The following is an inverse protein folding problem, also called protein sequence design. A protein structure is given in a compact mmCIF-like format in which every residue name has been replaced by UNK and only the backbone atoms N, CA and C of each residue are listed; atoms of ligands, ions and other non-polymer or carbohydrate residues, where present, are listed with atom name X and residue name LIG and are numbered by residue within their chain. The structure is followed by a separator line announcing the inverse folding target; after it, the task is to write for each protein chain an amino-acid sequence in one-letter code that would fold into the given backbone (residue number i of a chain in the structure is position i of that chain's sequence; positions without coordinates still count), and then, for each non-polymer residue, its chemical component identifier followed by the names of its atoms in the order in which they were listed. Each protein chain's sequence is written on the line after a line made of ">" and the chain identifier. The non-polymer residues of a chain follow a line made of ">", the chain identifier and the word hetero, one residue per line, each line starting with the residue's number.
data_IF_768967697235
#
_entry.id   IF_768967697235
#
_cell.length_a   1.000
_cell.length_b   1.000
_cell.length_c   1.000
_cell.angle_alpha   90.00
_cell.angle_beta   90.00
_cell.angle_gamma   90.00
#
_symmetry.space_group_name_H-M   'P 1'
#
loop_
_entity.id
_entity.type
_entity.pdbx_description
1 polymer ?
#
# COMPACT_ATOMS: atom_id res chain seq x y z
N UNK A 1 -16.90 -8.48 -3.97
CA UNK A 1 -16.39 -8.42 -2.23
C UNK A 1 -16.42 -9.86 -1.64
N UNK A 2 -15.30 -10.41 -0.87
CA UNK A 2 -14.82 -12.17 -0.71
C UNK A 2 -15.85 -12.91 -0.24
N UNK A 3 -17.07 -11.90 0.69
CA UNK A 3 -17.96 -12.33 0.87
C UNK A 3 -19.18 -13.85 0.06
N UNK A 4 -18.77 -12.51 -0.89
CA UNK A 4 -19.94 -13.95 -1.92
C UNK A 4 -19.66 -15.10 -2.33
N UNK A 5 -18.27 -15.14 -2.19
CA UNK A 5 -17.78 -16.61 -2.92
C UNK A 5 -17.78 -17.86 -2.23
N UNK A 6 -18.15 -17.42 -0.83
CA UNK A 6 -18.34 -19.39 -0.19
C UNK A 6 -19.97 -18.95 0.10
N UNK A 7 -20.74 -20.57 -0.36
CA UNK A 7 -21.72 -20.49 -0.32
C UNK A 7 -22.53 -20.31 1.74
N UNK A 8 -23.31 -19.88 1.87
CA UNK A 8 -23.80 -20.07 3.36
C UNK A 8 -23.95 -21.36 4.09
N UNK A 9 -24.07 -22.56 3.31
CA UNK A 9 -24.10 -23.73 4.16
C UNK A 9 -22.98 -24.10 4.39
N UNK A 10 -21.74 -23.46 4.12
CA UNK A 10 -20.76 -23.92 3.73
C UNK A 10 -19.60 -23.71 5.23
N UNK A 11 -19.38 -24.83 6.30
CA UNK A 11 -18.27 -23.98 6.88
C UNK A 11 -17.19 -23.17 6.32
N UNK A 12 -16.53 -21.97 7.41
CA UNK A 12 -15.20 -21.46 6.83
C UNK A 12 -13.97 -22.25 6.71
N UNK A 13 -14.11 -23.15 7.65
CA UNK A 13 -12.86 -23.90 8.15
C UNK A 13 -13.36 -25.44 8.52
N UNK A 14 -12.21 -26.48 8.09
CA UNK A 14 -12.74 -27.85 8.49
C UNK A 14 -11.41 -28.32 9.59
N UNK A 15 -11.44 -29.26 10.04
CA UNK A 15 -10.60 -29.88 10.75
C UNK A 15 -10.34 -31.42 9.82
N UNK A 16 -8.78 -31.60 9.43
CA UNK A 16 -8.74 -32.92 8.74
C UNK A 16 -7.18 -33.49 9.21
N UNK A 17 -7.36 -34.84 9.69
CA UNK A 17 -5.71 -35.75 9.85
C UNK A 17 -5.14 -35.21 8.76
N UNK A 18 -3.88 -34.80 9.01
CA UNK A 18 -3.03 -35.05 8.06
C UNK A 18 -2.32 -36.60 7.41
N UNK A 19 -1.54 -37.02 6.72
CA UNK A 19 -0.67 -38.31 6.67
C UNK A 19 -0.06 -38.51 7.63
N UNK A 20 0.06 -38.18 8.73
CA UNK A 20 0.66 -38.51 10.11
C UNK A 20 0.04 -38.77 11.32
N UNK A 21 -1.71 -38.20 10.74
CA UNK A 21 -2.88 -38.74 11.69
C UNK A 21 -2.63 -37.80 12.82
N UNK A 22 -1.75 -36.19 12.59
CA UNK A 22 -2.35 -35.41 13.14
C UNK A 22 -3.48 -34.46 12.84
N UNK A 23 -4.36 -33.61 13.79
CA UNK A 23 -5.68 -33.02 13.27
C UNK A 23 -4.93 -31.57 13.55
N UNK A 24 -5.27 -31.35 11.80
CA UNK A 24 -4.97 -29.61 10.99
C UNK A 24 -6.32 -29.35 11.26
N UNK A 25 -6.29 -27.79 11.38
CA UNK A 25 -7.81 -26.88 10.59
C UNK A 25 -7.28 -26.06 9.32
N UNK A 26 -7.68 -26.70 8.39
CA UNK A 26 -7.69 -26.02 6.95
C UNK A 26 -8.98 -25.19 6.86
N UNK A 27 -8.62 -23.92 5.97
CA UNK A 27 -9.49 -22.76 5.53
C UNK A 27 -9.92 -23.53 4.05
N UNK A 28 -11.42 -23.42 3.91
CA UNK A 28 -12.14 -23.88 2.44
C UNK A 28 -12.01 -22.58 1.74
N UNK A 29 -11.19 -22.98 0.67
CA UNK A 29 -11.22 -22.27 -0.72
C UNK A 29 -12.41 -22.87 -2.14
N UNK A 30 -12.98 -21.91 -2.55
CA UNK A 30 -13.70 -21.90 -3.49
C UNK A 30 -12.94 -22.23 -4.44
N UNK A 31 -13.37 -23.13 -5.31
CA UNK A 31 -13.08 -24.12 -6.30
C UNK A 31 -13.49 -23.32 -7.89
N UNK A 32 -13.10 -22.20 -8.47
CA UNK A 32 -12.91 -21.57 -9.19
C UNK A 32 -13.11 -22.02 -10.74
N UNK A 33 -14.03 -22.70 -11.07
CA UNK A 33 -14.67 -23.02 -12.36
C UNK A 33 -14.39 -21.73 -13.35
N UNK A 34 -13.42 -21.51 -14.00
CA UNK A 34 -13.73 -20.12 -14.98
C UNK A 34 -13.84 -20.75 -16.51
N UNK A 35 -14.93 -21.10 -16.90
CA UNK A 35 -14.96 -21.38 -18.53
C UNK A 35 -15.04 -20.34 -19.60
N UNK A 36 -13.54 -19.89 -19.29
CA UNK A 36 -13.54 -18.80 -20.22
C UNK A 36 -11.72 -18.87 -20.79
N UNK A 37 -11.24 -20.33 -20.55
CA UNK A 37 -10.23 -20.44 -21.41
C UNK A 37 -9.74 -21.93 -21.82
N UNK A 38 -9.49 -21.91 -22.66
CA UNK A 38 -9.20 -23.50 -23.12
C UNK A 38 -7.65 -24.34 -22.49
N UNK A 39 -6.90 -23.13 -22.11
CA UNK A 39 -5.39 -23.24 -21.23
C UNK A 39 -5.75 -23.40 -19.69
N UNK A 40 -7.03 -23.34 -19.34
CA UNK A 40 -7.18 -23.87 -17.81
C UNK A 40 -7.40 -24.84 -16.98
N UNK A 41 -6.42 -25.20 -16.50
CA UNK A 41 -6.37 -26.29 -15.88
C UNK A 41 -6.95 -26.30 -14.54
N UNK A 42 -8.20 -27.24 -14.45
CA UNK A 42 -9.39 -27.36 -13.98
C UNK A 42 -8.40 -27.29 -11.86
N UNK A 43 -7.71 -27.20 -11.52
CA UNK A 43 -7.11 -27.77 -10.45
C UNK A 43 -6.44 -26.08 -9.23
N UNK A 44 -7.29 -25.00 -9.90
CA UNK A 44 -7.17 -24.27 -9.01
C UNK A 44 -8.32 -24.14 -7.92
N UNK A 45 -7.63 -24.40 -6.66
CA UNK A 45 -8.19 -23.80 -5.29
C UNK A 45 -7.93 -22.12 -5.20
N UNK A 46 -9.01 -21.42 -5.45
CA UNK A 46 -8.43 -20.08 -5.21
C UNK A 46 -8.28 -19.82 -3.62
N UNK A 47 -7.69 -19.02 -3.47
CA UNK A 47 -7.13 -18.72 -2.18
C UNK A 47 -8.03 -17.65 -0.96
N UNK A 48 -8.74 -17.12 -1.56
CA UNK A 48 -9.91 -16.15 -1.27
C UNK A 48 -10.87 -16.34 0.03
N UNK A 49 -10.65 -16.81 1.09
CA UNK A 49 -10.84 -17.22 2.27
C UNK A 49 -11.20 -15.69 3.42
N UNK A 50 -11.61 -15.33 3.52
CA UNK A 50 -11.57 -13.93 4.43
C UNK A 50 -11.15 -14.20 5.68
N UNK A 51 -11.32 -15.01 6.23
CA UNK A 51 -11.53 -15.67 7.52
C UNK A 51 -10.21 -16.12 7.77
N UNK A 52 -9.60 -16.74 7.09
CA UNK A 52 -8.28 -17.46 7.06
C UNK A 52 -6.85 -16.34 6.46
N UNK A 53 -7.53 -15.55 5.89
CA UNK A 53 -6.59 -14.13 5.93
C UNK A 53 -6.67 -13.26 6.72
N UNK A 54 -7.96 -12.87 7.74
CA UNK A 54 -7.79 -12.00 8.84
C UNK A 54 -7.25 -13.25 9.95
N UNK A 55 -7.55 -14.24 10.13
CA UNK A 55 -6.50 -15.36 11.41
C UNK A 55 -5.02 -15.65 10.79
N UNK A 56 -4.33 -15.38 9.40
CA UNK A 56 -3.17 -15.91 9.46
C UNK A 56 -2.27 -15.13 10.33
N UNK A 57 -2.37 -13.95 10.55
CA UNK A 57 -2.29 -12.93 11.05
C UNK A 57 -1.13 -11.92 10.04
N UNK A 58 -1.73 -11.86 8.72
CA UNK A 58 -0.95 -11.20 7.68
C UNK A 58 -1.57 -9.54 7.51
N UNK A 59 -0.66 -8.88 8.00
CA UNK A 59 -1.62 -7.17 7.83
C UNK A 59 -0.37 -6.05 6.98
N UNK A 60 -0.95 -5.42 6.74
CA UNK A 60 -0.33 -4.15 6.26
C UNK A 60 -0.61 -3.15 6.67
N UNK A 61 0.46 -2.42 7.20
CA UNK A 61 0.79 -1.17 7.97
C UNK A 61 1.21 -0.22 6.88
N UNK A 62 0.57 1.04 6.97
CA UNK A 62 1.05 2.14 6.13
C UNK A 62 0.73 3.18 7.49
N UNK A 63 2.03 4.40 7.25
CA UNK A 63 2.44 5.28 8.00
C UNK A 63 2.74 6.31 7.51
N UNK A 64 1.82 7.57 6.78
CA UNK A 64 2.49 8.77 6.23
C UNK A 64 2.49 10.05 7.25
N UNK A 65 3.27 10.87 7.18
CA UNK A 65 3.70 12.02 8.30
C UNK A 65 4.28 13.11 6.99
N UNK A 66 3.64 14.19 6.94
CA UNK A 66 3.94 15.03 6.14
C UNK A 66 4.15 16.74 6.56
N UNK A 67 4.78 17.40 6.92
CA UNK A 67 4.92 18.81 7.36
C UNK A 67 5.32 19.67 6.13
N UNK A 68 5.00 21.25 6.42
CA UNK A 68 5.02 21.96 5.13
C UNK A 68 5.10 23.35 6.55
N UNK A 69 6.66 24.01 6.05
CA UNK A 69 6.53 25.32 7.03
C UNK A 69 6.80 26.32 6.14
N UNK A 70 6.49 27.58 6.07
CA UNK A 70 6.80 28.77 5.38
C UNK A 70 6.61 29.61 6.05
N UNK A 71 8.07 30.87 5.62
CA UNK A 71 7.98 31.51 5.86
C UNK A 71 7.85 33.08 5.50
N UNK A 72 7.80 34.20 5.69
CA UNK A 72 7.85 34.89 4.45
C UNK A 72 8.21 36.36 5.30
N UNK A 73 9.35 37.03 5.32
CA UNK A 73 9.96 38.71 5.60
C UNK A 73 9.79 38.96 4.69
N UNK A 74 9.39 40.63 4.96
CA UNK A 74 8.83 41.45 3.56
C UNK A 74 10.03 43.08 4.64
N UNK A 75 10.61 43.40 3.71
CA UNK A 75 10.69 44.88 4.38
C UNK A 75 11.01 45.86 3.61
N UNK A 76 10.24 46.74 3.67
CA UNK A 76 10.48 48.35 2.91
C UNK A 76 11.03 48.92 3.10
N UNK A 77 11.94 49.32 2.52
CA UNK A 77 13.89 50.12 2.70
C UNK A 77 12.89 51.68 2.75
N UNK A 78 13.16 52.25 3.98
CA UNK A 78 12.54 53.49 4.01
C UNK A 78 13.21 54.76 3.66
N UNK A 79 14.10 54.74 3.08
CA UNK A 79 15.67 55.78 2.45
C UNK A 79 14.55 55.38 1.18
N UNK A 80 14.89 54.84 0.15
CA UNK A 80 13.86 54.51 -0.87
C UNK A 80 12.18 54.01 -1.35
N UNK A 81 11.97 55.21 -1.55
CA UNK A 81 10.51 55.15 -1.58
C UNK A 81 10.19 54.54 -3.16
N UNK A 82 9.67 53.26 -2.73
CA UNK A 82 9.08 52.03 -3.58
C UNK A 82 10.25 51.30 -4.06
N UNK A 83 11.03 50.75 -2.76
CA UNK A 83 12.05 49.51 -2.71
C UNK A 83 11.41 48.71 -1.87
N UNK A 84 11.52 47.06 -2.09
CA UNK A 84 11.15 46.35 -0.96
C UNK A 84 11.83 45.05 -1.39
N UNK A 85 11.93 44.66 -0.38
CA UNK A 85 12.79 43.45 -0.16
C UNK A 85 11.89 42.35 0.25
N UNK A 86 11.99 40.98 -0.05
CA UNK A 86 11.06 39.86 0.18
C UNK A 86 12.06 38.66 0.37
N UNK A 87 11.72 38.12 1.30
CA UNK A 87 12.35 36.55 1.28
C UNK A 87 11.44 35.64 2.08
N UNK A 88 11.67 34.57 1.60
CA UNK A 88 10.74 33.63 1.95
C UNK A 88 11.91 32.21 2.07
N UNK A 89 11.24 31.27 2.83
CA UNK A 89 11.71 30.32 3.16
C UNK A 89 10.75 28.94 3.16
N UNK A 90 10.63 28.36 2.26
CA UNK A 90 9.65 26.95 2.40
C UNK A 90 10.69 25.41 2.70
N UNK A 91 10.07 24.94 3.35
CA UNK A 91 10.47 23.57 3.84
C UNK A 91 9.37 22.31 4.03
N UNK A 92 9.25 21.40 2.88
CA UNK A 92 8.28 20.14 3.38
C UNK A 92 9.33 18.81 3.23
N UNK A 93 8.42 18.25 4.27
CA UNK A 93 9.09 16.73 4.88
C UNK A 93 7.76 16.01 4.44
N UNK A 94 8.35 14.29 4.39
CA UNK A 94 7.15 13.84 3.74
C UNK A 94 8.14 12.42 4.33
N UNK A 95 7.14 11.64 5.23
CA UNK A 95 7.86 10.41 5.22
C UNK A 95 6.51 9.26 5.30
N UNK A 96 6.82 8.53 4.71
CA UNK A 96 6.28 6.81 4.33
C UNK A 96 6.59 5.93 4.65
N UNK A 97 6.11 4.81 5.94
CA UNK A 97 6.38 4.05 6.09
C UNK A 97 5.56 2.50 6.08
N UNK A 98 6.03 1.86 5.28
CA UNK A 98 4.93 0.76 4.64
C UNK A 98 5.51 -0.88 5.84
N UNK A 99 4.86 -1.21 6.27
CA UNK A 99 5.16 -2.25 7.00
C UNK A 99 3.78 -3.72 7.00
N UNK A 100 4.55 -4.55 6.02
CA UNK A 100 3.92 -5.69 5.50
C UNK A 100 4.41 -7.22 5.80
N UNK A 101 3.18 -7.68 6.49
CA UNK A 101 4.05 -9.25 6.23
C UNK A 101 2.65 -10.17 6.11
N UNK A 102 2.98 -11.49 5.23
CA UNK A 102 2.24 -12.14 5.24
C UNK A 102 2.69 -13.43 5.44
N UNK A 103 1.39 -14.39 5.74
CA UNK A 103 1.88 -15.51 6.40
C UNK A 103 0.47 -16.53 5.68
N UNK A 104 1.53 -17.97 5.18
CA UNK A 104 0.67 -18.43 4.68
C UNK A 104 -0.73 -19.47 5.58
N UNK A 105 -1.34 -19.56 5.07
CA UNK A 105 -2.54 -20.76 5.46
C UNK A 105 -3.19 -21.95 4.97
N UNK A 106 -3.16 -23.11 5.62
CA UNK A 106 -3.42 -24.54 4.78
C UNK A 106 -4.90 -24.27 4.25
N UNK A 107 -5.12 -25.12 3.45
CA UNK A 107 -6.29 -24.64 2.16
C UNK A 107 -7.12 -26.08 2.35
N UNK A 108 -8.34 -26.12 2.35
CA UNK A 108 -8.90 -27.38 1.44
C UNK A 108 -10.31 -27.08 0.69
N UNK A 109 -10.81 -28.09 -0.18
CA UNK A 109 -11.94 -27.82 -0.83
C UNK A 109 -12.29 -28.97 -0.57
N UNK A 110 -13.95 -28.64 -1.39
CA UNK A 110 -14.57 -29.78 -1.05
C UNK A 110 -14.95 -30.80 -2.56
N UNK A 111 -14.21 -31.73 -2.75
CA UNK A 111 -13.72 -33.29 -3.71
C UNK A 111 -14.95 -33.41 -4.17
N UNK A 112 -16.23 -33.41 -2.70
CA UNK A 112 -17.32 -34.14 -3.64
C UNK A 112 -18.31 -34.17 -2.72
N UNK A 113 -19.18 -35.49 -2.70
CA UNK A 113 -20.53 -35.93 -1.59
C UNK A 113 -20.68 -37.23 -1.51
N UNK A 114 -20.79 -37.64 -0.12
CA UNK A 114 -20.95 -38.97 -0.27
C UNK A 114 -22.37 -39.60 -0.68
N UNK A 115 -22.15 -40.28 -1.82
CA UNK A 115 -23.66 -40.76 -2.30
C UNK A 115 -25.09 -41.20 -1.11
N UNK A 116 -24.76 -41.96 -0.26
CA UNK A 116 -25.27 -42.70 0.88
C UNK A 116 -25.72 -41.16 2.02
N UNK A 117 -25.27 -40.46 2.37
CA UNK A 117 -25.91 -39.49 3.04
C UNK A 117 -25.93 -37.97 3.15
N UNK A 118 -25.14 -37.71 1.76
CA UNK A 118 -25.01 -36.26 0.97
C UNK A 118 -23.86 -35.55 1.51
N UNK A 119 -23.31 -36.34 2.86
CA UNK A 119 -22.55 -35.22 3.33
C UNK A 119 -20.99 -34.75 2.51
N UNK A 120 -20.72 -33.45 2.71
CA UNK A 120 -19.84 -32.98 2.17
C UNK A 120 -18.40 -33.77 2.30
N UNK A 121 -17.47 -34.03 1.29
CA UNK A 121 -15.66 -34.35 1.50
C UNK A 121 -15.09 -33.13 0.82
N UNK A 122 -14.18 -33.12 1.83
CA UNK A 122 -13.34 -32.17 2.30
C UNK A 122 -12.54 -33.18 1.86
N UNK A 123 -10.92 -31.91 0.81
CA UNK A 123 -9.96 -33.00 0.48
C UNK A 123 -8.95 -31.45 0.38
N UNK A 124 -7.78 -31.95 0.81
CA UNK A 124 -6.24 -31.17 1.04
C UNK A 124 -5.50 -31.36 -0.40
N UNK A 125 -5.34 -30.05 -0.91
CA UNK A 125 -5.08 -30.34 -2.28
C UNK A 125 -3.44 -30.68 -2.53
N UNK A 126 -3.74 -31.98 -3.40
CA UNK A 126 -2.16 -32.28 -3.65
C UNK A 126 -0.88 -31.16 -4.13
N UNK A 127 0.08 -31.88 -4.06
CA UNK A 127 1.16 -31.11 -4.45
C UNK A 127 0.82 -30.77 -6.01
N UNK A 128 0.17 -30.70 -7.13
CA UNK A 128 -0.19 -30.70 -8.05
C UNK A 128 -1.12 -29.65 -8.46
N UNK A 129 -1.60 -29.67 -7.43
CA UNK A 129 -3.20 -28.17 -7.06
C UNK A 129 -1.98 -27.29 -7.07
N UNK A 130 -2.03 -25.80 -8.24
CA UNK A 130 -1.60 -24.86 -8.20
C UNK A 130 -2.43 -23.72 -7.79
N UNK A 131 -1.89 -23.65 -6.34
CA UNK A 131 -2.42 -22.19 -5.10
C UNK A 131 -2.36 -20.78 -5.76
N UNK A 132 -3.31 -20.67 -6.72
CA UNK A 132 -3.04 -19.81 -7.53
C UNK A 132 -2.28 -18.03 -6.76
N UNK A 133 -2.05 -17.68 -5.58
CA UNK A 133 -1.58 -16.39 -5.30
C UNK A 133 -1.11 -16.79 -3.70
N UNK A 134 -0.76 -17.86 -3.11
CA UNK A 134 0.34 -17.76 -1.68
C UNK A 134 1.51 -18.69 -2.42
N UNK A 135 2.61 -17.91 -1.86
CA UNK A 135 3.83 -18.26 -1.42
C UNK A 135 3.92 -18.92 -0.33
N UNK A 136 4.05 -20.24 -0.51
CA UNK A 136 4.31 -20.72 1.24
C UNK A 136 4.90 -20.53 1.86
N UNK A 137 5.87 -19.67 1.77
CA UNK A 137 6.75 -18.84 2.81
C UNK A 137 6.22 -17.53 3.44
N UNK A 138 6.05 -17.16 4.46
CA UNK A 138 6.28 -16.06 5.27
C UNK A 138 7.01 -15.11 4.31
N UNK A 139 6.24 -13.81 4.54
CA UNK A 139 7.46 -12.68 3.95
C UNK A 139 6.73 -11.53 4.62
N UNK A 140 8.38 -10.53 5.15
CA UNK A 140 7.82 -9.37 5.97
C UNK A 140 8.48 -8.23 5.15
N UNK A 141 7.53 -7.44 4.92
CA UNK A 141 8.91 -6.44 4.09
C UNK A 141 8.76 -5.17 4.56
N UNK A 142 9.28 -4.31 4.87
CA UNK A 142 9.73 -2.97 5.09
C UNK A 142 9.94 -2.33 3.97
N UNK A 143 9.18 -1.08 4.09
CA UNK A 143 9.49 0.54 2.96
C UNK A 143 9.40 1.48 3.76
N UNK A 144 10.48 2.24 3.87
CA UNK A 144 10.77 3.58 3.94
C UNK A 144 11.19 4.43 3.31
N UNK A 145 10.43 5.50 2.99
CA UNK A 145 10.35 6.57 2.12
C UNK A 145 10.80 7.75 2.60
N UNK A 146 11.57 8.71 2.84
CA UNK A 146 11.67 9.89 2.88
C UNK A 146 11.78 11.04 1.46
N UNK A 147 11.50 12.01 1.45
CA UNK A 147 11.45 13.35 1.13
C UNK A 147 11.57 14.30 1.88
N UNK A 148 12.81 15.14 1.58
CA UNK A 148 12.65 16.75 1.67
C UNK A 148 12.87 17.57 1.26
N UNK A 149 12.15 19.16 0.92
CA UNK A 149 12.56 19.57 -0.07
C UNK A 149 12.25 21.26 1.15
N UNK A 150 13.50 21.85 0.41
CA UNK A 150 13.75 23.03 0.54
C UNK A 150 13.74 24.21 -0.40
N UNK A 151 13.32 25.15 -0.03
CA UNK A 151 13.20 26.50 -1.14
C UNK A 151 13.55 28.00 -0.62
N UNK A 152 14.32 28.85 -1.25
CA UNK A 152 14.42 29.74 -0.43
C UNK A 152 14.21 30.63 -1.92
N UNK A 153 13.88 32.30 -1.83
CA UNK A 153 12.99 32.67 -2.50
C UNK A 153 13.79 34.43 -2.02
N UNK A 154 14.63 35.10 -3.14
CA UNK A 154 15.01 36.58 -2.50
C UNK A 154 14.36 37.38 -3.44
N UNK A 155 13.20 38.27 -3.24
CA UNK A 155 12.86 39.57 -4.26
C UNK A 155 13.19 40.36 -4.15
N UNK A 156 13.79 41.37 -5.19
CA UNK A 156 13.83 42.92 -4.93
C UNK A 156 12.84 43.32 -5.99
N UNK A 157 12.06 44.46 -5.31
CA UNK A 157 10.96 44.93 -5.66
C UNK A 157 11.10 46.66 -6.00
N UNK A 158 10.61 46.78 -6.98
CA UNK A 158 10.88 48.44 -6.82
C UNK A 158 9.79 49.14 -7.85
N UNK A 159 8.78 50.17 -7.28
CA UNK A 159 7.53 50.36 -7.52
C UNK A 159 7.59 51.70 -7.31
N UNK A 160 7.79 52.75 -8.18
CA UNK A 160 7.93 54.13 -8.05
C UNK A 160 7.23 54.67 -9.25
N UNK A 161 6.09 55.61 -8.79
CA UNK A 161 5.78 56.87 -10.13
C UNK A 161 6.34 57.94 -9.88
N UNK A 162 6.75 58.84 -10.63
CA UNK A 162 7.55 60.07 -11.37
C UNK A 162 6.97 61.20 -11.57
N UNK A 163 5.72 61.94 -11.47
CA UNK A 163 4.80 62.41 -12.03
C UNK A 163 3.96 61.70 -12.67
N UNK A 164 4.07 61.57 -14.13
CA UNK A 164 3.31 60.82 -14.92
C UNK A 164 3.81 59.48 -15.83
N UNK A 165 5.26 59.62 -14.88
CA UNK A 165 5.85 57.60 -15.64
C UNK A 165 6.07 57.28 -14.13
N UNK A 166 5.26 56.00 -14.34
CA UNK A 166 5.47 55.03 -13.51
C UNK A 166 6.62 53.92 -13.78
N UNK A 167 7.45 53.49 -13.20
CA UNK A 167 8.46 52.64 -13.16
C UNK A 167 8.43 51.51 -12.09
N UNK A 168 8.35 50.36 -12.81
CA UNK A 168 8.19 48.74 -11.89
C UNK A 168 9.34 47.96 -12.04
N UNK A 169 10.16 47.48 -11.81
CA UNK A 169 10.80 46.71 -11.72
C UNK A 169 11.31 45.37 -10.66
N UNK A 170 11.50 44.26 -11.16
CA UNK A 170 11.62 43.05 -9.96
C UNK A 170 12.84 42.36 -10.50
N UNK A 171 13.57 41.72 -9.16
CA UNK A 171 14.78 40.70 -9.48
C UNK A 171 14.52 39.82 -8.71
N UNK A 172 14.75 38.61 -9.12
CA UNK A 172 14.61 37.53 -7.66
C UNK A 172 15.85 36.42 -8.15
N UNK A 173 16.13 35.82 -6.79
CA UNK A 173 16.94 34.87 -6.88
C UNK A 173 16.38 33.53 -6.25
N UNK A 174 16.36 32.13 -7.05
CA UNK A 174 15.59 31.17 -5.94
C UNK A 174 16.80 29.72 -5.79
N UNK A 175 17.06 29.29 -4.61
CA UNK A 175 17.57 28.58 -4.73
C UNK A 175 16.27 27.01 -4.22
N UNK A 176 16.58 26.00 -4.71
CA UNK A 176 15.71 24.79 -4.28
C UNK A 176 16.52 23.69 -4.31
N UNK A 177 16.41 22.95 -3.27
CA UNK A 177 17.20 21.81 -3.05
C UNK A 177 15.86 20.67 -2.88
N UNK A 178 16.83 18.98 -3.08
CA UNK A 178 15.44 18.33 -2.74
C UNK A 178 16.52 16.59 -2.51
N UNK A 179 15.86 16.90 -1.26
CA UNK A 179 17.02 15.50 -0.95
C UNK A 179 15.67 13.88 -1.14
N UNK A 180 15.80 13.21 -1.26
CA UNK A 180 14.93 11.86 -1.30
C UNK A 180 16.33 10.38 -0.72
N UNK A 181 15.38 9.34 0.19
CA UNK A 181 15.76 8.42 0.75
C UNK A 181 15.29 7.38 0.68
N UNK A 182 15.06 6.44 0.48
CA UNK A 182 14.10 4.79 0.18
C UNK A 182 14.89 3.69 0.78
N UNK A 183 14.17 2.95 1.13
CA UNK A 183 14.74 1.91 1.66
C UNK A 183 13.46 0.96 1.52
N UNK A 184 14.21 -0.52 1.12
CA UNK A 184 13.44 -1.57 0.64
C UNK A 184 14.04 -2.89 1.42
N UNK A 185 13.37 -3.54 2.47
CA UNK A 185 13.89 -4.63 3.22
C UNK A 185 12.63 -5.63 3.17
N UNK A 186 13.45 -6.92 2.68
CA UNK A 186 12.42 -8.14 2.54
C UNK A 186 13.02 -9.52 3.38
N UNK A 187 12.25 -10.25 3.99
CA UNK A 187 12.85 -11.37 4.24
C UNK A 187 11.77 -12.46 4.82
#
# INVERSE_FOLDING_TARGET
>A
SALHHMPNHMPWSVTLSDENGQDQEYWLGPIENTYSSPSFNRDYVTSWNYFALNNSGSFSKNRSNSWNADISLTYEVPFVKGLSLRATYSSSHSSEATEQASFPYELAYVGGRMPADQHLVYTIPSSSFKTAIFDKNSTLSFKDKQAERRQMNFYVNYDRTFGQHSISAMASIERYESFYDSRDIEY
#
